data_IF_482910522559
#
_entry.id   IF_482910522559
#
_cell.length_a   1.000
_cell.length_b   1.000
_cell.length_c   1.000
_cell.angle_alpha   90.00
_cell.angle_beta   90.00
_cell.angle_gamma   90.00
#
_symmetry.space_group_name_H-M   'P 1'
#
loop_
_entity.id
_entity.type
_entity.pdbx_description
1 polymer ?
#
# COMPACT_ATOMS: atom_id res chain seq x y z
N UNK A 1 -17.96 27.19 -15.36
CA UNK A 1 -16.81 27.36 -16.63
C UNK A 1 -16.19 26.99 -16.43
N UNK A 2 -15.40 26.14 -17.27
CA UNK A 2 -14.15 25.96 -17.48
C UNK A 2 -13.41 26.53 -18.42
N UNK A 3 -12.25 27.40 -17.72
CA UNK A 3 -11.70 28.28 -18.16
C UNK A 3 -10.74 27.58 -19.23
N UNK A 4 -10.41 27.75 -20.56
CA UNK A 4 -9.09 27.41 -20.43
C UNK A 4 -8.08 28.40 -19.88
N UNK A 5 -6.58 28.38 -19.54
CA UNK A 5 -5.59 29.21 -19.23
C UNK A 5 -5.27 28.56 -19.93
N UNK A 6 -4.75 29.93 -21.05
CA UNK A 6 -3.31 29.55 -22.05
C UNK A 6 -2.45 30.64 -21.58
N UNK A 7 -1.36 29.50 -21.58
CA UNK A 7 0.06 30.33 -21.23
C UNK A 7 0.92 29.88 -22.47
N UNK A 8 1.65 31.23 -22.52
CA UNK A 8 2.61 31.46 -23.49
C UNK A 8 3.71 30.37 -24.00
N UNK A 9 4.08 29.58 -25.09
CA UNK A 9 5.15 28.48 -24.55
C UNK A 9 6.23 29.49 -24.22
N UNK A 10 7.16 30.76 -24.43
CA UNK A 10 8.26 31.33 -23.53
C UNK A 10 7.72 31.79 -22.31
N UNK A 11 6.91 31.53 -21.33
CA UNK A 11 6.51 32.08 -19.96
C UNK A 11 7.15 30.88 -19.42
N UNK A 12 8.14 32.01 -18.38
CA UNK A 12 8.31 31.28 -17.11
C UNK A 12 7.69 30.62 -16.56
N UNK A 13 7.99 29.81 -15.33
CA UNK A 13 7.08 29.16 -14.35
C UNK A 13 7.02 29.79 -13.90
N UNK A 14 7.59 31.36 -12.96
CA UNK A 14 6.84 32.29 -12.39
C UNK A 14 5.84 33.29 -12.71
N UNK A 15 6.08 33.76 -14.06
CA UNK A 15 5.30 34.24 -15.12
C UNK A 15 3.79 33.50 -14.70
N UNK A 16 3.91 31.59 -14.99
CA UNK A 16 2.57 30.76 -15.26
C UNK A 16 1.81 30.78 -13.68
N UNK A 17 2.92 30.87 -12.51
CA UNK A 17 1.77 31.15 -11.58
C UNK A 17 1.49 32.28 -11.10
N UNK A 18 2.05 33.58 -11.89
CA UNK A 18 1.83 34.53 -11.58
C UNK A 18 0.50 34.77 -11.58
N UNK A 19 0.16 34.21 -13.23
CA UNK A 19 -1.03 34.82 -13.66
C UNK A 19 -2.45 33.72 -13.67
N UNK A 20 -1.93 32.14 -12.46
CA UNK A 20 -2.86 32.21 -12.29
C UNK A 20 -3.27 32.59 -10.92
N UNK A 21 -2.98 33.33 -10.21
CA UNK A 21 -3.05 33.90 -8.91
C UNK A 21 -2.51 33.12 -7.98
N UNK A 22 -2.93 33.82 -6.76
CA UNK A 22 -2.11 33.48 -5.51
C UNK A 22 -4.03 32.88 -5.08
N UNK A 23 -4.08 31.27 -4.51
CA UNK A 23 -5.04 30.77 -3.83
C UNK A 23 -5.83 29.82 -4.46
N UNK A 24 -5.04 28.69 -4.77
CA UNK A 24 -5.69 27.50 -4.90
C UNK A 24 -5.86 26.89 -6.67
N UNK A 25 -5.56 28.06 -7.51
CA UNK A 25 -5.30 27.65 -8.91
C UNK A 25 -4.01 27.43 -9.34
N UNK A 26 -2.54 27.13 -8.91
CA UNK A 26 -1.59 26.97 -8.93
C UNK A 26 -1.15 25.31 -8.97
N UNK A 27 -2.17 24.70 -7.64
CA UNK A 27 -2.33 23.41 -7.42
C UNK A 27 -3.18 22.57 -8.57
N UNK A 28 -4.17 23.14 -8.71
CA UNK A 28 -4.77 23.06 -10.14
C UNK A 28 -3.79 22.89 -11.69
N UNK A 29 -3.27 23.35 -11.73
CA UNK A 29 -1.84 23.40 -13.34
C UNK A 29 -1.72 23.19 -12.76
N UNK A 30 -0.62 22.62 -11.66
CA UNK A 30 0.88 21.11 -11.75
C UNK A 30 0.00 20.27 -11.63
N UNK A 31 -1.22 19.97 -10.82
CA UNK A 31 -2.13 18.79 -11.33
C UNK A 31 -2.41 18.27 -12.99
N UNK A 32 -2.41 19.37 -13.31
CA UNK A 32 -3.06 19.07 -14.96
C UNK A 32 -1.60 18.61 -15.89
N UNK A 33 -0.29 19.44 -15.23
CA UNK A 33 0.70 19.19 -16.10
C UNK A 33 1.06 18.26 -15.57
N UNK A 34 1.32 17.49 -14.35
CA UNK A 34 1.33 16.34 -14.10
C UNK A 34 0.94 15.25 -14.61
N UNK A 35 0.06 15.10 -14.84
CA UNK A 35 -1.17 14.28 -15.75
C UNK A 35 -1.02 14.09 -17.32
N UNK A 36 -0.08 14.87 -17.68
CA UNK A 36 0.14 14.93 -19.38
C UNK A 36 2.04 14.89 -18.88
N UNK A 37 2.38 13.27 -19.55
CA UNK A 37 3.37 12.55 -19.87
C UNK A 37 4.45 14.09 -21.11
N UNK A 38 3.41 14.79 -22.34
CA UNK A 38 3.75 15.18 -23.26
C UNK A 38 4.04 16.97 -22.50
N UNK A 39 3.16 16.88 -22.10
CA UNK A 39 2.90 18.35 -21.72
C UNK A 39 4.10 18.97 -20.58
N UNK A 40 4.84 18.03 -20.03
CA UNK A 40 5.60 17.94 -18.78
C UNK A 40 7.22 18.08 -20.09
N UNK A 41 7.47 17.13 -20.80
CA UNK A 41 8.46 17.09 -21.22
C UNK A 41 8.54 18.87 -22.13
N UNK A 42 7.60 19.37 -22.62
CA UNK A 42 7.41 20.24 -22.88
C UNK A 42 8.19 21.63 -22.04
N UNK A 43 7.31 21.77 -21.09
CA UNK A 43 8.24 22.25 -19.63
C UNK A 43 9.37 22.52 -19.62
N UNK A 44 9.91 21.27 -19.77
CA UNK A 44 11.46 20.74 -19.82
C UNK A 44 12.34 21.62 -20.25
N UNK A 45 11.70 22.54 -21.56
CA UNK A 45 12.51 23.32 -22.37
C UNK A 45 12.56 25.12 -21.71
N UNK A 46 11.92 24.96 -20.54
CA UNK A 46 11.71 26.05 -19.94
C UNK A 46 12.71 26.96 -19.10
N UNK A 47 12.92 27.80 -18.90
CA UNK A 47 14.38 28.45 -18.18
C UNK A 47 14.42 28.01 -16.91
N UNK A 48 13.43 27.59 -16.08
CA UNK A 48 13.11 27.24 -14.89
C UNK A 48 12.52 26.22 -14.42
N UNK A 49 12.54 25.59 -15.76
CA UNK A 49 11.76 23.99 -15.89
C UNK A 49 10.75 23.43 -14.72
N UNK A 50 10.59 22.33 -15.03
CA UNK A 50 9.74 21.39 -13.83
C UNK A 50 9.66 21.11 -12.58
N UNK A 51 11.63 21.22 -12.23
CA UNK A 51 11.61 21.20 -10.99
C UNK A 51 11.64 22.12 -10.04
N UNK A 52 11.81 23.57 -10.70
CA UNK A 52 11.60 24.84 -10.18
C UNK A 52 10.03 25.05 -9.68
N UNK A 53 9.34 24.87 -10.42
CA UNK A 53 7.79 24.49 -10.57
C UNK A 53 7.47 23.54 -8.97
N UNK A 54 8.01 22.42 -8.85
CA UNK A 54 7.69 21.51 -8.11
C UNK A 54 8.13 21.90 -6.48
N UNK A 55 9.40 22.58 -6.68
CA UNK A 55 10.16 23.02 -5.69
C UNK A 55 9.99 24.41 -4.93
N UNK A 56 8.92 25.02 -5.63
CA UNK A 56 8.16 26.41 -5.27
C UNK A 56 6.84 25.96 -4.99
N UNK A 57 6.16 25.23 -5.56
CA UNK A 57 4.74 25.22 -4.81
C UNK A 57 4.67 24.41 -4.06
N UNK A 58 5.62 23.43 -3.23
CA UNK A 58 5.52 22.34 -1.80
C UNK A 58 6.31 23.04 -1.65
N UNK A 59 7.12 24.10 -1.11
CA UNK A 59 8.65 25.04 -0.45
C UNK A 59 9.57 23.63 0.12
N UNK A 60 9.98 22.90 -1.23
CA UNK A 60 10.92 21.75 -0.86
C UNK A 60 12.21 22.51 -0.62
N UNK A 61 12.38 23.65 -0.44
CA UNK A 61 14.06 24.13 -0.02
C UNK A 61 15.11 23.42 -0.89
N UNK A 62 14.74 22.46 -2.48
CA UNK A 62 15.98 22.04 -2.77
C UNK A 62 16.74 22.66 -3.99
N UNK A 63 17.81 22.79 -4.37
CA UNK A 63 18.37 23.58 -5.05
C UNK A 63 18.82 22.01 -6.21
N UNK A 64 19.14 21.04 -5.85
CA UNK A 64 19.23 20.46 -6.67
C UNK A 64 18.20 19.63 -7.78
N UNK A 65 16.48 20.12 -6.56
CA UNK A 65 15.24 19.47 -7.44
C UNK A 65 14.69 21.41 -8.38
N UNK A 66 15.37 22.40 -8.37
CA UNK A 66 15.26 23.34 -8.69
C UNK A 66 16.00 23.57 -10.10
N UNK A 67 16.99 22.76 -10.16
CA UNK A 67 17.86 22.51 -10.89
C UNK A 67 17.47 21.60 -12.45
N UNK A 68 16.57 20.79 -11.64
CA UNK A 68 15.81 19.84 -13.09
C UNK A 68 15.07 20.20 -14.16
N UNK A 69 15.52 20.26 -15.08
CA UNK A 69 14.71 20.85 -16.72
C UNK A 69 13.20 20.22 -17.21
N UNK A 70 13.77 18.67 -16.62
CA UNK A 70 13.08 18.01 -17.64
C UNK A 70 12.23 16.40 -16.32
N UNK A 71 11.22 15.93 -16.47
CA UNK A 71 10.60 14.77 -15.34
C UNK A 71 11.15 13.71 -15.48
N UNK A 72 12.39 13.48 -16.31
CA UNK A 72 13.52 12.39 -16.52
C UNK A 72 14.69 12.65 -15.47
N UNK A 73 14.91 14.01 -15.47
CA UNK A 73 16.17 14.15 -15.26
C UNK A 73 15.62 14.05 -13.43
N UNK A 74 14.46 14.48 -12.67
CA UNK A 74 13.75 14.27 -11.39
C UNK A 74 13.77 13.03 -11.05
N UNK A 75 13.46 12.21 -12.18
CA UNK A 75 13.25 10.47 -11.60
C UNK A 75 14.51 10.04 -11.82
N UNK A 76 15.56 9.94 -12.43
CA UNK A 76 17.00 9.64 -12.72
C UNK A 76 17.49 10.32 -11.28
N UNK A 77 17.02 11.16 -10.59
CA UNK A 77 17.94 11.91 -9.09
C UNK A 77 17.37 11.41 -7.80
N UNK A 78 17.92 10.24 -6.85
CA UNK A 78 17.65 9.63 -6.45
C UNK A 78 17.58 10.56 -4.73
N UNK A 79 17.98 11.48 -5.09
CA UNK A 79 18.49 13.19 -3.72
C UNK A 79 17.01 13.67 -4.15
N UNK A 80 16.89 14.39 -5.47
CA UNK A 80 15.74 14.72 -5.85
C UNK A 80 14.55 14.31 -5.17
N UNK A 81 13.95 13.02 -5.49
CA UNK A 81 13.08 11.88 -5.42
C UNK A 81 12.78 11.71 -4.06
N UNK A 82 13.94 11.51 -2.90
CA UNK A 82 14.15 11.33 -1.41
C UNK A 82 13.25 12.79 -1.10
N UNK A 83 13.83 13.92 -1.76
CA UNK A 83 13.01 15.43 -1.11
C UNK A 83 11.80 15.24 -1.32
N UNK A 84 11.41 15.38 -2.65
CA UNK A 84 9.64 14.87 -2.99
C UNK A 84 8.93 13.60 -2.26
N UNK A 85 9.51 12.68 -1.95
CA UNK A 85 9.05 11.68 -1.40
C UNK A 85 8.84 11.77 0.88
N UNK A 86 9.66 13.11 0.99
CA UNK A 86 9.33 13.25 2.39
C UNK A 86 8.77 14.42 2.49
N UNK A 87 7.40 14.98 1.36
CA UNK A 87 6.68 15.73 1.21
C UNK A 87 5.27 14.86 0.82
N UNK A 88 4.46 14.95 1.94
CA UNK A 88 2.87 14.34 0.98
C UNK A 88 2.39 15.01 0.03
N UNK A 89 2.13 15.65 -0.06
CA UNK A 89 1.54 16.47 -0.71
C UNK A 89 1.83 16.74 -2.40
N UNK A 90 3.78 17.23 -2.24
CA UNK A 90 4.76 16.49 -3.32
C UNK A 90 4.12 15.32 -3.78
N UNK A 91 4.48 13.95 -3.31
CA UNK A 91 4.10 13.08 -3.98
C UNK A 91 2.62 12.88 -4.22
N UNK A 92 1.40 13.44 -3.59
CA UNK A 92 0.46 13.48 -4.64
C UNK A 92 0.20 13.65 -5.49
N UNK A 93 0.37 15.27 -5.61
CA UNK A 93 0.83 15.96 -7.19
C UNK A 93 1.43 14.89 -8.68
N UNK A 94 2.75 14.28 -7.54
CA UNK A 94 3.91 13.61 -8.72
C UNK A 94 3.19 12.45 -8.73
N UNK A 95 2.76 11.78 -7.93
CA UNK A 95 1.56 10.50 -8.29
C UNK A 95 0.84 10.46 -9.52
N UNK A 96 0.49 11.73 -10.00
CA UNK A 96 -0.01 11.72 -11.80
C UNK A 96 0.74 11.61 -12.74
N UNK A 97 2.25 11.48 -12.77
CA UNK A 97 3.17 11.37 -13.88
C UNK A 97 3.26 9.56 -13.26
N UNK A 98 3.26 8.91 -14.88
CA UNK A 98 3.73 7.60 -14.65
C UNK A 98 5.35 7.47 -14.12
N UNK A 99 6.18 8.33 -15.27
CA UNK A 99 7.55 8.32 -14.78
C UNK A 99 8.10 8.44 -13.05
N UNK A 100 7.18 9.52 -12.99
CA UNK A 100 7.81 10.11 -11.35
C UNK A 100 7.32 8.71 -10.24
N UNK A 101 6.42 8.90 -10.74
CA UNK A 101 5.59 6.94 -9.81
C UNK A 101 6.98 6.19 -9.74
N UNK A 102 6.90 5.85 -11.11
CA UNK A 102 7.74 4.38 -11.05
C UNK A 102 9.47 4.81 -10.57
N UNK A 103 10.28 6.05 -10.66
CA UNK A 103 11.15 6.46 -9.40
C UNK A 103 10.66 6.66 -8.05
N UNK A 104 9.36 6.72 -7.84
CA UNK A 104 9.04 6.50 -6.47
C UNK A 104 9.20 5.51 -5.86
N UNK A 105 9.93 5.59 -4.09
CA UNK A 105 9.60 4.15 -2.98
C UNK A 105 7.71 3.91 -3.24
N UNK A 106 7.46 2.75 -3.11
CA UNK A 106 6.46 2.70 -2.53
C UNK A 106 5.67 3.01 -1.48
N UNK A 107 6.49 2.75 -0.71
CA UNK A 107 6.50 3.50 0.40
C UNK A 107 5.35 4.76 0.65
N UNK A 108 6.48 5.29 0.10
CA UNK A 108 5.80 7.13 -0.43
C UNK A 108 3.99 7.48 -1.00
N UNK A 109 4.08 6.66 -1.46
CA UNK A 109 3.10 6.44 -2.40
C UNK A 109 2.04 5.76 -1.82
N UNK A 110 2.22 4.78 -1.07
CA UNK A 110 1.31 4.45 -0.03
C UNK A 110 1.08 5.59 1.33
N UNK A 111 2.02 5.81 1.98
CA UNK A 111 1.54 6.79 3.01
C UNK A 111 1.30 8.43 2.31
N UNK A 112 1.33 9.10 1.02
CA UNK A 112 0.37 9.39 0.67
C UNK A 112 -0.97 9.37 -0.04
N UNK A 113 -1.95 7.97 0.71
CA UNK A 113 -3.10 7.78 0.19
C UNK A 113 -3.18 7.43 -1.59
N UNK A 114 -1.96 6.87 -2.12
CA UNK A 114 -2.34 7.11 -3.81
C UNK A 114 -1.96 5.45 -3.88
N UNK A 115 -2.15 4.69 -3.05
CA UNK A 115 -1.87 2.98 -3.58
C UNK A 115 -2.95 2.39 -4.44
N UNK A 116 -4.30 2.88 -4.35
CA UNK A 116 -5.44 2.80 -5.23
C UNK A 116 -5.28 2.97 -6.61
N UNK A 117 -4.94 4.32 -6.73
CA UNK A 117 -4.79 4.71 -8.05
C UNK A 117 -3.58 4.37 -8.62
N UNK A 118 -2.51 4.25 -7.53
CA UNK A 118 -0.99 3.61 -8.84
C UNK A 118 -0.81 1.89 -8.86
N UNK A 119 -1.65 1.11 -7.81
CA UNK A 119 -0.98 -0.53 -8.15
C UNK A 119 -2.64 -1.00 -8.11
N UNK A 120 -2.46 -1.80 -8.65
CA UNK A 120 -3.14 -2.97 -9.87
C UNK A 120 -2.72 -4.05 -8.78
N UNK A 121 -4.28 -5.17 -8.91
CA UNK A 121 -4.27 -6.61 -8.36
C UNK A 121 -3.38 -7.30 -9.12
N UNK A 122 -2.13 -8.09 -7.77
CA UNK A 122 -1.17 -8.88 -8.63
C UNK A 122 0.20 -8.22 -8.84
N UNK A 123 0.26 -6.50 -8.17
CA UNK A 123 1.48 -5.93 -7.98
C UNK A 123 1.92 -6.09 -6.69
N UNK A 124 3.38 -5.99 -6.79
CA UNK A 124 4.09 -6.30 -5.78
C UNK A 124 5.21 -4.74 -5.08
N UNK A 125 4.93 -4.63 -4.01
CA UNK A 125 4.88 -3.03 -3.42
C UNK A 125 5.85 -3.75 -2.58
N UNK A 126 6.59 -2.74 -2.49
CA UNK A 126 8.31 -2.73 -0.95
C UNK A 126 7.87 -1.66 0.19
N UNK A 127 7.83 -2.40 1.36
CA UNK A 127 7.76 -1.29 2.37
C UNK A 127 9.12 -1.84 3.12
N UNK A 128 9.47 -0.79 3.93
CA UNK A 128 10.44 -0.82 4.95
C UNK A 128 9.87 -1.16 6.57
N UNK A 129 9.57 -2.51 6.85
CA UNK A 129 9.15 -3.42 8.03
C UNK A 129 10.45 -4.26 9.20
N UNK A 130 10.68 -3.13 10.07
CA UNK A 130 11.90 -3.28 10.98
C UNK A 130 13.03 -3.06 10.29
N UNK A 131 13.07 -2.66 9.75
CA UNK A 131 14.67 -1.89 9.16
C UNK A 131 15.04 -2.42 7.59
N UNK A 132 13.93 -3.64 7.61
CA UNK A 132 14.26 -4.20 5.83
C UNK A 132 13.60 -4.23 5.11
N UNK A 133 13.39 -4.25 3.91
CA UNK A 133 12.32 -4.39 2.49
C UNK A 133 12.12 -5.27 2.23
N UNK A 134 11.05 -5.13 2.79
CA UNK A 134 9.77 -6.42 2.81
C UNK A 134 8.69 -6.41 1.45
N UNK A 135 8.92 -7.36 0.54
CA UNK A 135 7.80 -7.17 -0.18
C UNK A 135 6.23 -7.45 0.33
N UNK A 136 5.33 -7.07 -0.40
CA UNK A 136 4.25 -7.00 -0.28
C UNK A 136 3.61 -7.09 -1.61
N UNK A 137 2.09 -8.02 -1.37
CA UNK A 137 1.04 -8.10 -2.71
C UNK A 137 -0.05 -7.32 -2.38
N UNK A 138 -0.44 -6.97 -3.59
CA UNK A 138 -1.82 -6.39 -4.09
C UNK A 138 -2.94 -7.34 -4.28
N UNK A 139 -3.63 -7.99 -3.28
CA UNK A 139 -4.80 -8.70 -3.31
C UNK A 139 -6.08 -8.56 -3.54
N UNK A 140 -6.68 -7.38 -3.44
CA UNK A 140 -7.77 -7.14 -3.64
C UNK A 140 -7.68 -5.40 -3.63
N UNK A 141 -8.67 -4.46 -4.34
CA UNK A 141 -9.07 -2.92 -4.12
C UNK A 141 -10.35 -2.67 -4.01
N UNK A 142 -10.60 -1.66 -2.90
CA UNK A 142 -11.85 -1.43 -2.32
C UNK A 142 -12.52 -2.46 -1.39
N UNK A 143 -11.64 -3.56 -0.60
CA UNK A 143 -12.29 -4.24 0.12
C UNK A 143 -13.38 -4.56 1.28
N UNK A 144 -12.92 -3.27 2.15
CA UNK A 144 -13.96 -3.11 3.60
C UNK A 144 -13.84 -1.20 3.55
N UNK A 145 -12.64 -0.73 2.88
CA UNK A 145 -12.38 0.90 2.62
C UNK A 145 -12.67 0.84 1.35
N UNK A 146 -12.81 1.90 0.63
CA UNK A 146 -13.32 2.72 -0.49
C UNK A 146 -11.77 3.34 -0.57
N UNK A 147 -11.66 3.46 -1.77
CA UNK A 147 -10.15 3.85 -1.91
C UNK A 147 -9.02 3.24 -1.55
N UNK A 148 -9.20 1.78 -0.75
CA UNK A 148 -7.96 1.39 -0.43
C UNK A 148 -7.63 0.20 -1.29
N UNK A 149 -6.47 -0.41 -1.13
CA UNK A 149 -6.26 -1.73 -1.59
C UNK A 149 -5.67 -2.89 -0.42
N UNK A 150 -5.74 -3.93 -0.57
CA UNK A 150 -5.67 -4.66 0.52
C UNK A 150 -3.73 -5.54 0.01
N UNK A 151 -3.24 -5.29 1.07
CA UNK A 151 -2.17 -6.07 1.10
C UNK A 151 -1.51 -7.12 1.50
N UNK A 152 -0.53 -8.30 1.25
CA UNK A 152 -0.30 -9.31 2.45
C UNK A 152 1.00 -9.34 1.37
N UNK A 153 1.60 -9.75 3.19
CA UNK A 153 3.09 -9.55 2.51
C UNK A 153 3.11 -11.39 1.84
N UNK A 154 4.53 -10.85 0.87
CA UNK A 154 5.11 -12.05 -0.04
C UNK A 154 5.05 -13.35 0.32
N UNK A 155 5.65 -12.98 1.53
CA UNK A 155 6.17 -14.30 2.46
C UNK A 155 5.77 -14.25 3.79
N UNK A 156 5.91 -15.26 4.54
CA UNK A 156 5.76 -14.96 6.26
C UNK A 156 6.94 -14.46 6.67
N UNK A 157 6.71 -13.56 7.44
CA UNK A 157 7.70 -12.59 8.54
C UNK A 157 8.15 -13.16 9.54
N UNK A 158 7.12 -14.06 9.84
CA UNK A 158 7.50 -14.66 11.59
C UNK A 158 6.62 -16.11 11.71
N UNK A 159 7.34 -16.65 12.37
CA UNK A 159 6.83 -18.07 12.98
C UNK A 159 6.22 -17.79 14.32
N UNK A 160 4.66 -18.75 14.10
CA UNK A 160 4.41 -18.82 15.21
C UNK A 160 3.46 -20.17 15.97
N UNK A 161 4.15 -20.68 16.89
CA UNK A 161 3.84 -21.80 17.72
C UNK A 161 2.37 -22.31 17.24
N UNK A 162 1.36 -21.38 18.05
CA UNK A 162 0.05 -21.83 18.15
C UNK A 162 -0.40 -20.00 18.06
N UNK A 163 -1.80 -20.57 17.51
CA UNK A 163 -2.68 -19.38 16.90
C UNK A 163 -3.54 -19.50 18.46
N UNK A 164 -4.23 -19.76 19.48
CA UNK A 164 -4.87 -20.57 20.34
C UNK A 164 -4.39 -20.36 21.70
N UNK A 165 -4.31 -19.91 22.97
CA UNK A 165 -3.70 -20.39 23.97
C UNK A 165 -4.54 -21.47 24.53
N UNK A 166 -6.17 -21.59 24.24
CA UNK A 166 -7.12 -22.90 24.81
C UNK A 166 -7.89 -23.14 24.05
N UNK A 167 -8.66 -23.66 24.01
CA UNK A 167 -9.31 -24.49 22.21
C UNK A 167 -10.92 -23.89 22.55
N UNK A 168 -11.12 -23.60 23.53
CA UNK A 168 -12.69 -22.46 23.64
C UNK A 168 -11.91 -21.33 22.81
N UNK A 169 -10.86 -20.36 22.60
CA UNK A 169 -10.78 -18.79 22.42
C UNK A 169 -11.37 -18.84 21.21
N UNK A 170 -11.07 -17.58 20.37
CA UNK A 170 -11.46 -17.10 18.49
C UNK A 170 -10.52 -16.63 18.63
N UNK A 171 -10.16 -15.89 17.40
CA UNK A 171 -8.75 -15.25 16.63
C UNK A 171 -9.12 -13.69 17.57
N UNK A 172 -10.26 -13.13 18.35
CA UNK A 172 -10.20 -12.03 19.10
C UNK A 172 -9.02 -12.42 20.11
N UNK A 173 -9.27 -13.68 20.73
CA UNK A 173 -8.57 -13.42 21.91
C UNK A 173 -7.04 -13.99 21.59
N UNK A 174 -7.15 -14.44 20.22
CA UNK A 174 -5.53 -15.44 19.64
C UNK A 174 -4.75 -14.23 20.16
N UNK A 175 -3.33 -15.31 20.56
CA UNK A 175 -1.67 -14.89 20.16
C UNK A 175 -1.33 -14.83 18.66
N UNK A 176 -1.70 -14.78 17.95
CA UNK A 176 -1.86 -14.23 16.29
C UNK A 176 -2.45 -13.04 16.43
N UNK A 177 -3.96 -12.62 16.69
CA UNK A 177 -4.18 -11.05 16.63
C UNK A 177 -2.90 -10.38 17.46
N UNK A 178 -2.93 -10.56 18.99
CA UNK A 178 -1.89 -9.66 19.63
C UNK A 178 -0.64 -9.74 19.18
N UNK A 179 -0.54 -10.69 18.46
CA UNK A 179 0.96 -10.40 17.92
C UNK A 179 1.14 -9.68 16.64
N UNK A 180 0.35 -9.29 15.48
CA UNK A 180 0.27 -9.22 14.23
C UNK A 180 -0.36 -7.33 14.56
N UNK A 181 -1.22 -7.34 16.02
CA UNK A 181 -1.83 -5.55 16.31
C UNK A 181 -0.60 -5.08 16.94
N UNK A 182 -0.04 -5.68 17.69
CA UNK A 182 1.21 -5.05 18.81
C UNK A 182 2.94 -5.31 18.01
N UNK A 183 3.50 -6.50 17.88
CA UNK A 183 4.32 -6.55 17.05
C UNK A 183 4.61 -6.05 15.50
N UNK A 184 3.92 -6.90 14.81
CA UNK A 184 3.35 -6.41 13.33
C UNK A 184 3.62 -5.11 12.90
N UNK A 185 2.38 -4.30 13.93
CA UNK A 185 2.16 -2.96 13.85
C UNK A 185 3.64 -1.89 13.44
N UNK A 186 4.09 -2.21 14.73
CA UNK A 186 4.87 -1.50 15.52
C UNK A 186 6.21 -1.26 14.66
N UNK A 187 6.21 -2.55 13.56
CA UNK A 187 7.55 -3.01 12.82
C UNK A 187 7.60 -1.86 11.75
N UNK A 188 6.20 -1.81 11.37
CA UNK A 188 5.94 -0.17 10.15
C UNK A 188 6.55 1.43 10.71
N UNK A 189 6.40 1.70 9.73
CA UNK A 189 7.00 3.51 9.77
C UNK A 189 6.16 4.77 10.41
N UNK A 190 5.74 5.12 11.03
CA UNK A 190 4.52 5.91 11.43
C UNK A 190 3.86 6.58 10.80
N UNK A 191 4.04 6.72 9.81
CA UNK A 191 3.40 7.24 7.94
C UNK A 191 2.55 6.01 7.73
N UNK A 192 3.16 4.87 7.32
CA UNK A 192 2.96 3.56 7.29
C UNK A 192 1.37 3.12 8.32
N UNK A 193 1.79 3.12 9.18
CA UNK A 193 0.73 2.77 10.33
C UNK A 193 -0.21 3.93 9.99
N UNK A 194 0.15 5.45 10.23
CA UNK A 194 -0.97 6.82 10.11
C UNK A 194 -1.85 6.19 8.84
N UNK A 195 -1.31 5.71 7.29
CA UNK A 195 -2.30 5.39 6.25
C UNK A 195 -3.42 3.95 6.19
N UNK A 196 -2.83 3.20 7.16
CA UNK A 196 -3.24 1.75 7.03
C UNK A 196 -4.55 1.97 7.82
N UNK A 197 -5.84 1.58 7.10
CA UNK A 197 -7.47 1.46 7.38
C UNK A 197 -7.52 0.94 8.99
N UNK A 198 -8.15 1.11 9.77
CA UNK A 198 -8.66 0.09 10.99
C UNK A 198 -9.84 -0.65 9.98
N UNK A 199 -9.59 -1.29 9.58
CA UNK A 199 -11.00 -2.55 8.82
C UNK A 199 -11.75 -2.94 9.70
N UNK A 200 -12.99 -2.80 9.78
CA UNK A 200 -14.07 -3.63 10.15
C UNK A 200 -14.43 -4.83 9.76
N UNK A 201 -14.32 -6.14 10.22
CA UNK A 201 -13.91 -7.76 10.06
C UNK A 201 -14.99 -8.59 10.89
N UNK A 202 -15.81 -9.71 10.64
CA UNK A 202 -16.22 -10.35 11.41
C UNK A 202 -14.86 -11.79 11.63
N UNK A 203 -14.27 -11.93 12.86
CA UNK A 203 -13.26 -13.14 12.57
C UNK A 203 -13.88 -14.44 12.19
N UNK A 204 -14.86 -14.96 12.85
CA UNK A 204 -15.79 -16.00 12.55
C UNK A 204 -17.59 -15.39 12.74
N UNK A 205 -18.58 -17.03 12.49
CA UNK A 205 -19.49 -16.46 11.95
C UNK A 205 -20.46 -16.23 13.26
N UNK A 206 -19.77 -16.47 14.56
CA UNK A 206 -20.28 -16.11 15.91
C UNK A 206 -19.60 -14.67 16.34
N UNK A 207 -18.85 -14.18 16.02
CA UNK A 207 -17.91 -13.55 16.86
C UNK A 207 -18.40 -11.76 16.28
N UNK A 208 -18.26 -11.19 17.18
CA UNK A 208 -18.62 -9.68 17.19
C UNK A 208 -17.17 -8.82 16.38
N UNK A 209 -17.99 -7.99 15.75
CA UNK A 209 -17.13 -7.08 14.38
C UNK A 209 -15.57 -6.76 15.44
N UNK A 210 -14.53 -6.71 14.59
CA UNK A 210 -13.31 -6.59 15.23
C UNK A 210 -12.59 -5.56 14.35
N UNK A 211 -11.87 -3.97 14.54
CA UNK A 211 -11.59 -3.43 14.09
C UNK A 211 -10.33 -3.19 14.09
N UNK A 212 -9.80 -3.67 13.65
CA UNK A 212 -7.86 -4.30 13.46
C UNK A 212 -6.90 -3.15 11.87
N UNK A 213 -6.34 -2.77 12.37
CA UNK A 213 -4.94 -1.88 11.20
C UNK A 213 -4.97 -3.67 11.06
N UNK A 214 -4.45 -4.77 11.27
CA UNK A 214 -3.59 -5.62 11.01
C UNK A 214 -4.78 -6.90 11.08
N UNK A 215 -4.98 -8.05 10.22
CA UNK A 215 -5.52 -9.04 10.62
C UNK A 215 -4.23 -10.41 9.87
N UNK A 216 -5.03 -11.21 10.24
CA UNK A 216 -4.98 -13.18 9.63
C UNK A 216 -6.12 -13.32 8.10
N UNK A 217 -5.94 -13.50 7.08
CA UNK A 217 -6.18 -13.59 6.23
C UNK A 217 -7.62 -15.35 6.70
N UNK A 218 -8.63 -14.69 6.44
CA UNK A 218 -10.08 -16.24 6.84
C UNK A 218 -9.99 -17.02 5.69
N UNK A 219 -10.41 -18.23 5.80
CA UNK A 219 -10.77 -19.51 4.89
C UNK A 219 -11.70 -18.97 3.41
N UNK A 220 -11.92 -17.92 3.73
CA UNK A 220 -12.83 -17.58 2.48
C UNK A 220 -12.52 -16.36 1.42
N UNK A 221 -11.46 -15.64 2.47
CA UNK A 221 -10.69 -14.29 1.54
C UNK A 221 -9.44 -14.79 0.89
N UNK A 222 -9.08 -16.60 1.58
CA UNK A 222 -7.97 -17.12 0.29
C UNK A 222 -8.25 -17.71 -0.81
N UNK A 223 -9.74 -17.76 -0.88
CA UNK A 223 -10.53 -18.24 -2.10
C UNK A 223 -10.33 -19.78 -2.39
N UNK A 224 -10.13 -20.57 -1.31
CA UNK A 224 -10.65 -21.90 -1.00
C UNK A 224 -12.18 -22.44 -1.05
N UNK A 225 -13.20 -21.51 -0.78
CA UNK A 225 -14.51 -21.93 -1.01
C UNK A 225 -15.04 -21.23 0.33
N UNK A 226 -16.66 -21.42 0.51
CA UNK A 226 -17.09 -20.95 1.59
C UNK A 226 -16.99 -21.95 2.48
N UNK A 227 -17.15 -22.05 3.81
CA UNK A 227 -17.41 -22.71 5.23
C UNK A 227 -18.40 -21.79 5.98
N UNK A 228 -19.14 -22.85 6.79
CA UNK A 228 -19.91 -21.85 7.95
C UNK A 228 -19.36 -21.75 9.09
N UNK A 229 -18.05 -21.61 9.01
CA UNK A 229 -17.58 -21.26 10.31
C UNK A 229 -16.79 -19.90 10.12
N UNK A 230 -16.84 -19.71 8.71
CA UNK A 230 -16.28 -18.28 8.65
C UNK A 230 -17.28 -17.61 8.06
N UNK A 231 -17.32 -16.11 8.16
CA UNK A 231 -18.49 -14.95 8.47
C UNK A 231 -18.97 -14.76 6.60
N UNK A 232 -19.95 -14.76 6.66
CA UNK A 232 -20.35 -14.54 4.98
C UNK A 232 -20.09 -13.10 4.39
N UNK A 233 -19.21 -12.44 5.00
CA UNK A 233 -18.97 -11.10 4.63
C UNK A 233 -17.65 -11.31 4.45
N UNK A 234 -17.01 -12.38 4.67
CA UNK A 234 -15.66 -12.51 4.10
C UNK A 234 -15.84 -13.35 3.02
N UNK A 235 -15.29 -12.87 1.95
CA UNK A 235 -15.37 -13.23 0.22
C UNK A 235 -13.73 -13.08 -0.21
N UNK A 236 -13.70 -13.86 -1.48
CA UNK A 236 -12.89 -14.64 -1.89
C UNK A 236 -12.02 -13.14 -2.53
N UNK A 237 -10.90 -13.02 -2.15
CA UNK A 237 -10.15 -11.56 -2.46
C UNK A 237 -9.12 -11.78 -3.98
N UNK A 238 -9.19 -11.25 -4.32
CA UNK A 238 -8.96 -11.41 -6.48
C UNK A 238 -7.80 -11.87 -6.24
N UNK A 239 -6.66 -11.93 -6.08
CA UNK A 239 -5.40 -12.33 -6.36
C UNK A 239 -5.89 -13.94 -6.13
N UNK A 240 -5.92 -14.20 -5.02
CA UNK A 240 -6.37 -15.72 -4.74
C UNK A 240 -7.32 -16.87 -5.36
N UNK A 241 -6.50 -17.42 -6.57
CA UNK A 241 -7.19 -18.10 -7.52
C UNK A 241 -7.43 -19.72 -7.73
N UNK A 242 -5.70 -19.98 -6.92
CA UNK A 242 -6.10 -21.06 -7.03
C UNK A 242 -4.55 -21.47 -5.62
N UNK A 243 -4.21 -22.56 -5.46
CA UNK A 243 -3.22 -23.42 -4.80
C UNK A 243 -1.45 -22.77 -4.83
N UNK A 244 -1.59 -22.41 -6.52
CA UNK A 244 -0.09 -21.75 -6.67
C UNK A 244 -0.30 -19.89 -5.69
N UNK A 245 -1.27 -19.58 -5.92
CA UNK A 245 -1.18 -18.14 -5.49
C UNK A 245 -0.90 -17.81 -3.75
N UNK A 246 -1.42 -19.12 -3.18
CA UNK A 246 -1.53 -19.14 -1.73
C UNK A 246 -0.53 -19.36 -1.17
N UNK A 247 0.81 -19.84 -2.11
CA UNK A 247 2.40 -20.37 -1.43
C UNK A 247 2.81 -19.56 -1.14
N UNK A 248 3.76 -19.52 -0.38
CA UNK A 248 4.45 -18.73 0.73
C UNK A 248 5.86 -19.55 1.07
N UNK A 249 6.46 -18.47 1.42
CA UNK A 249 8.29 -18.85 2.23
C UNK A 249 8.66 -18.45 3.61
N UNK A 250 8.87 -18.82 4.06
CA UNK A 250 10.26 -18.31 5.23
C UNK A 250 11.12 -18.45 5.38
N UNK A 251 12.31 -17.66 5.20
CA UNK A 251 13.43 -17.64 4.97
C UNK A 251 14.02 -18.34 3.36
N UNK A 252 13.29 -18.20 2.68
CA UNK A 252 13.32 -19.10 1.45
C UNK A 252 12.39 -19.82 1.04
N UNK A 253 12.62 -20.69 2.15
CA UNK A 253 11.62 -22.21 2.08
C UNK A 253 10.23 -22.29 2.64
N UNK A 254 9.72 -23.40 1.48
CA UNK A 254 8.01 -23.53 1.56
C UNK A 254 7.32 -23.67 2.55
N UNK A 255 6.80 -22.70 3.29
CA UNK A 255 6.19 -22.91 4.78
C UNK A 255 4.82 -22.70 4.88
N UNK A 256 4.21 -23.27 5.69
CA UNK A 256 2.94 -22.97 6.11
C UNK A 256 2.19 -22.53 6.58
N UNK A 257 0.87 -21.29 6.52
CA UNK A 257 1.02 -19.76 7.28
C UNK A 257 -0.55 -20.17 7.85
N UNK A 258 -0.99 -19.59 8.90
CA UNK A 258 -1.83 -19.24 9.57
C UNK A 258 -3.29 -18.51 9.13
N UNK A 259 -4.16 -19.25 9.02
CA UNK A 259 -5.46 -18.40 8.83
C UNK A 259 -6.39 -17.94 10.14
N UNK A 260 -7.27 -17.05 10.28
CA UNK A 260 -7.92 -16.50 11.27
C UNK A 260 -8.53 -17.22 11.59
N UNK A 261 -9.38 -18.41 10.72
CA UNK A 261 -10.96 -19.04 10.73
C UNK A 261 -10.58 -20.87 11.78
N UNK A 262 -11.47 -20.94 12.18
CA UNK A 262 -11.73 -21.67 13.32
C UNK A 262 -12.05 -23.08 12.61
N UNK A 263 -11.54 -24.16 13.13
CA UNK A 263 -12.12 -25.54 12.82
C UNK A 263 -12.45 -26.37 14.20
N UNK A 264 -13.61 -26.50 14.57
CA UNK A 264 -13.50 -26.94 15.96
C UNK A 264 -12.53 -26.52 17.10
N UNK A 265 -11.80 -27.67 17.56
CA UNK A 265 -10.49 -27.15 18.29
C UNK A 265 -9.43 -26.66 17.56
N UNK A 266 -9.13 -26.43 16.21
CA UNK A 266 -8.25 -26.27 15.38
C UNK A 266 -8.08 -24.90 14.84
N UNK A 267 -7.05 -24.83 14.19
CA UNK A 267 -7.16 -23.39 13.25
C UNK A 267 -7.14 -23.73 11.79
N UNK A 268 -7.51 -23.03 10.80
CA UNK A 268 -6.97 -23.46 9.58
C UNK A 268 -5.57 -22.93 9.14
N UNK A 269 -4.89 -23.32 8.16
CA UNK A 269 -3.90 -23.08 7.85
C UNK A 269 -3.49 -23.22 6.51
N UNK A 270 -2.58 -22.66 5.33
CA UNK A 270 -2.38 -23.41 3.89
C UNK A 270 -1.15 -23.72 4.24
N UNK A 271 -0.90 -24.97 3.95
CA UNK A 271 0.51 -25.47 3.53
C UNK A 271 0.98 -25.12 2.47
N UNK A 272 2.25 -26.25 2.55
CA UNK A 272 3.62 -25.58 1.58
C UNK A 272 2.96 -25.91 -0.20
N UNK A 273 1.89 -26.51 -0.07
CA UNK A 273 1.36 -26.87 -1.67
C UNK A 273 0.49 -25.78 -1.77
N UNK A 274 -0.06 -25.24 -1.03
CA UNK A 274 -0.93 -23.88 -1.21
C UNK A 274 -2.66 -24.17 -0.89
N UNK A 275 -2.82 -25.89 -0.27
CA UNK A 275 -4.15 -26.16 0.41
C UNK A 275 -4.27 -25.65 1.57
N UNK A 276 -5.72 -25.86 1.85
CA UNK A 276 -6.22 -25.47 2.95
C UNK A 276 -5.95 -27.15 3.96
N UNK A 277 -5.41 -26.90 5.21
CA UNK A 277 -5.38 -27.88 6.25
C UNK A 277 -6.22 -27.25 7.54
N UNK A 278 -5.55 -28.30 8.72
CA UNK A 278 -6.06 -27.73 9.97
C UNK A 278 -5.14 -28.08 11.21
N UNK A 279 -4.81 -27.49 11.94
CA UNK A 279 -3.89 -27.79 12.93
C UNK A 279 -4.51 -26.87 14.45
N UNK A 280 -4.50 -28.17 15.79
CA UNK A 280 -4.21 -27.36 16.70
C UNK A 280 -3.06 -27.86 17.50
N UNK A 281 -2.14 -27.45 16.58
CA UNK A 281 -0.66 -27.70 17.64
C UNK A 281 0.40 -27.37 16.73
N UNK A 282 -0.03 -26.69 15.86
CA UNK A 282 1.30 -26.30 14.20
C UNK A 282 2.04 -25.35 14.72
N UNK A 283 3.33 -25.23 14.45
CA UNK A 283 3.78 -24.06 14.08
C UNK A 283 3.70 -23.71 12.79
N UNK A 284 3.27 -22.66 12.42
CA UNK A 284 3.16 -22.15 10.96
C UNK A 284 3.49 -20.56 10.92
N UNK A 285 3.56 -20.05 9.60
CA UNK A 285 4.22 -18.81 9.09
C UNK A 285 3.14 -17.71 9.68
N UNK A 286 3.43 -16.45 10.14
CA UNK A 286 2.51 -15.37 10.14
C UNK A 286 2.36 -14.77 8.68
N UNK A 287 1.25 -14.52 8.11
CA UNK A 287 1.31 -13.65 6.69
C UNK A 287 0.04 -12.60 6.95
N UNK A 288 0.48 -11.09 7.20
CA UNK A 288 -0.43 -10.29 7.76
C UNK A 288 -0.82 -9.68 6.63
N UNK A 289 -2.14 -9.22 6.82
CA UNK A 289 -2.96 -8.45 5.84
C UNK A 289 -3.52 -7.11 6.20
N UNK A 290 -3.40 -6.08 5.61
CA UNK A 290 -3.91 -4.55 5.86
C UNK A 290 -4.53 -4.03 4.65
N UNK A 291 -5.16 -2.80 5.17
CA UNK A 291 -5.96 -1.79 3.96
C UNK A 291 -4.79 -0.64 3.81
N UNK A 292 -4.61 -0.10 2.96
CA UNK A 292 -3.83 1.38 3.38
C UNK A 292 -4.24 2.48 1.91
#
# INVERSE_FOLDING_TARGET
MTGKVYVAKESTSQEILAKLGSGGNEMFVINAILSDDEALNEWGFRQDGIGSVINSAFDLNSAALAACGTVAEIAANKSVMAVIGANTAAVRACSRSKVLVAAMEDEHVLAAGKGYTVFDVGDVVTLNYGGTQTEFRVVHKNYRTQNKIVLVSENALAETKWIYINKSESYRSSNLRTYLNATVLSAFSEEIQAAMAASAFHPSQYDEVLNDKIWALSYNEVGVGKITTDHADNFALDYFKDAASRKKTLNGTAYGWWLRTKNGDSAHYIDTAGNVSSSSSGTFGVVPAFEI
#
